data_IF_219610720584
#
_entry.id   IF_219610720584
#
_cell.length_a   1.000
_cell.length_b   1.000
_cell.length_c   1.000
_cell.angle_alpha   90.00
_cell.angle_beta   90.00
_cell.angle_gamma   90.00
#
_symmetry.space_group_name_H-M   'P 1'
#
loop_
_entity.id
_entity.type
_entity.pdbx_description
1 polymer ?
#
# COMPACT_ATOMS: atom_id res chain seq x y z
N UNK A 1 27.42 4.09 -48.30
CA UNK A 1 25.68 4.87 -47.82
C UNK A 1 25.19 3.37 -47.87
N UNK A 2 25.42 3.12 -46.37
CA UNK A 2 24.73 1.71 -45.64
C UNK A 2 22.76 2.07 -44.98
N UNK A 3 22.10 1.59 -45.56
CA UNK A 3 20.70 1.57 -45.79
C UNK A 3 20.68 1.18 -44.15
N UNK A 4 20.14 2.22 -43.20
CA UNK A 4 19.32 1.55 -42.33
C UNK A 4 17.49 0.89 -42.62
N UNK A 5 17.32 -0.73 -42.15
CA UNK A 5 16.90 -1.36 -42.55
C UNK A 5 15.39 -1.36 -41.58
N UNK A 6 14.56 0.06 -40.67
CA UNK A 6 13.78 -0.45 -39.95
C UNK A 6 12.63 -1.43 -40.24
N UNK A 7 13.52 -2.48 -39.53
CA UNK A 7 12.29 -4.10 -39.33
C UNK A 7 11.53 -3.20 -38.19
N UNK A 8 10.14 -3.42 -39.34
CA UNK A 8 8.85 -3.10 -38.36
C UNK A 8 8.61 -4.56 -37.52
N UNK A 9 8.37 -4.24 -35.99
CA UNK A 9 7.95 -5.93 -35.15
C UNK A 9 6.88 -6.39 -35.84
N UNK A 10 7.24 -7.48 -36.30
CA UNK A 10 6.73 -8.37 -36.42
C UNK A 10 5.49 -9.07 -34.98
N UNK A 11 4.27 -9.84 -35.55
CA UNK A 11 3.40 -10.14 -34.48
C UNK A 11 3.94 -11.05 -33.68
N UNK A 12 4.76 -11.56 -33.46
CA UNK A 12 5.66 -12.52 -33.02
C UNK A 12 6.26 -11.78 -31.90
N UNK A 13 7.10 -10.31 -32.00
CA UNK A 13 7.50 -9.74 -31.06
C UNK A 13 6.71 -8.98 -30.01
N UNK A 14 5.42 -8.70 -30.75
CA UNK A 14 4.15 -8.14 -29.77
C UNK A 14 3.58 -9.20 -29.15
N UNK A 15 3.93 -10.38 -29.05
CA UNK A 15 3.17 -10.80 -28.20
C UNK A 15 3.80 -11.96 -27.47
N UNK A 16 5.47 -11.85 -27.59
CA UNK A 16 6.35 -11.79 -26.79
C UNK A 16 6.73 -11.08 -25.62
N UNK A 17 6.15 -9.60 -26.10
CA UNK A 17 6.32 -8.37 -25.23
C UNK A 17 4.74 -8.67 -24.33
N UNK A 18 3.83 -9.13 -25.07
CA UNK A 18 2.48 -8.74 -24.38
C UNK A 18 2.94 -10.17 -23.13
N UNK A 19 3.56 -11.74 -23.58
CA UNK A 19 4.27 -12.46 -22.36
C UNK A 19 4.64 -11.59 -21.03
N UNK A 20 5.80 -11.23 -21.62
CA UNK A 20 6.89 -10.89 -20.63
C UNK A 20 5.73 -9.87 -19.39
N UNK A 21 5.36 -8.90 -19.91
CA UNK A 21 4.68 -8.10 -19.36
C UNK A 21 3.66 -9.03 -18.27
N UNK A 22 2.85 -9.74 -18.99
CA UNK A 22 2.09 -10.82 -18.10
C UNK A 22 3.09 -11.80 -17.01
N UNK A 23 4.02 -12.01 -17.52
CA UNK A 23 5.39 -12.79 -16.83
C UNK A 23 5.57 -12.12 -15.60
N UNK A 24 5.51 -10.27 -15.38
CA UNK A 24 6.21 -9.30 -14.75
C UNK A 24 5.11 -9.05 -13.22
N UNK A 25 3.78 -9.76 -13.67
CA UNK A 25 2.90 -9.80 -12.37
C UNK A 25 2.74 -10.46 -11.60
N UNK A 26 3.36 -12.10 -11.76
CA UNK A 26 3.48 -13.21 -11.17
C UNK A 26 4.88 -13.37 -9.98
N UNK A 27 6.01 -11.96 -10.23
CA UNK A 27 7.01 -12.25 -9.08
C UNK A 27 6.90 -10.83 -7.97
N UNK A 28 5.33 -11.46 -8.05
CA UNK A 28 5.31 -10.79 -6.02
C UNK A 28 6.03 -11.71 -5.29
N UNK A 29 6.78 -11.64 -4.21
CA UNK A 29 7.46 -12.69 -3.66
C UNK A 29 6.13 -13.22 -2.89
N UNK A 30 5.91 -14.41 -3.22
CA UNK A 30 4.86 -15.54 -2.59
C UNK A 30 6.01 -16.53 -1.27
N UNK A 31 6.23 -15.40 -0.82
CA UNK A 31 7.37 -15.52 0.06
C UNK A 31 7.36 -14.16 0.90
N UNK A 32 6.79 -13.23 1.29
CA UNK A 32 6.17 -12.62 2.47
C UNK A 32 5.60 -13.74 3.27
N UNK A 33 6.45 -14.32 4.28
CA UNK A 33 5.72 -14.55 5.75
C UNK A 33 4.79 -13.83 6.09
N UNK A 34 3.87 -14.27 6.57
CA UNK A 34 2.27 -13.67 6.45
C UNK A 34 2.80 -13.28 7.91
N UNK A 35 3.66 -11.74 7.97
CA UNK A 35 3.64 -11.03 9.01
C UNK A 35 2.27 -10.69 9.73
N UNK A 36 1.59 -10.89 10.57
CA UNK A 36 0.68 -11.41 11.08
C UNK A 36 0.49 -9.80 11.16
N UNK A 37 0.80 -8.73 10.68
CA UNK A 37 1.05 -7.43 10.74
C UNK A 37 -0.64 -6.96 10.71
N UNK A 38 -1.08 -6.44 11.50
CA UNK A 38 -2.48 -5.73 12.07
C UNK A 38 -2.27 -3.91 11.48
N UNK A 39 -3.15 -3.69 10.67
CA UNK A 39 -2.75 -2.11 10.25
C UNK A 39 -4.11 -2.05 10.19
N UNK A 40 -4.61 -0.84 11.37
CA UNK A 40 -5.29 -0.06 11.69
C UNK A 40 -5.26 1.18 11.03
N UNK A 41 -6.39 1.63 10.14
CA UNK A 41 -6.61 2.89 9.87
C UNK A 41 -8.03 3.56 10.24
N UNK A 42 -7.54 4.93 11.10
CA UNK A 42 -9.07 5.85 10.96
C UNK A 42 -9.06 6.99 10.36
N UNK A 43 -10.04 7.52 9.78
CA UNK A 43 -10.26 8.51 9.12
C UNK A 43 -11.47 9.37 9.86
N UNK A 44 -11.63 10.45 9.36
CA UNK A 44 -12.92 11.38 10.21
C UNK A 44 -12.20 12.75 10.17
N UNK A 45 -12.94 13.51 11.26
CA UNK A 45 -12.66 14.90 11.47
C UNK A 45 -11.50 14.71 12.51
N UNK A 46 -11.00 15.95 12.88
CA UNK A 46 -9.63 15.66 13.54
C UNK A 46 -9.50 15.15 14.94
N UNK A 47 -11.00 15.93 15.70
CA UNK A 47 -11.35 15.60 16.84
C UNK A 47 -12.18 14.21 16.65
N UNK A 48 -12.50 13.80 16.05
CA UNK A 48 -13.15 12.07 16.21
C UNK A 48 -11.97 11.56 15.95
N UNK A 49 -11.14 11.42 15.37
CA UNK A 49 -9.71 10.71 15.18
C UNK A 49 -9.24 10.73 16.69
N UNK A 50 -8.56 12.10 16.68
CA UNK A 50 -7.80 12.14 18.29
C UNK A 50 -8.93 11.84 19.34
N UNK A 51 -9.80 11.58 19.05
CA UNK A 51 -11.09 10.81 20.40
C UNK A 51 -11.36 9.63 20.74
N UNK A 52 -11.20 8.98 19.38
CA UNK A 52 -11.28 7.35 18.50
C UNK A 52 -9.56 6.97 19.31
N UNK A 53 -8.60 7.98 18.80
CA UNK A 53 -7.12 7.17 19.61
C UNK A 53 -6.94 6.99 20.89
N UNK A 54 -7.50 8.20 21.17
CA UNK A 54 -7.25 8.29 22.91
C UNK A 54 -8.03 6.81 23.52
N UNK A 55 -9.78 6.77 23.32
CA UNK A 55 -10.52 5.78 23.62
C UNK A 55 -9.65 4.02 23.51
N UNK A 56 -9.03 4.30 22.29
CA UNK A 56 -8.69 3.11 22.19
C UNK A 56 -6.92 2.48 22.89
N UNK A 57 -6.32 4.09 23.14
CA UNK A 57 -5.79 3.77 24.39
C UNK A 57 -6.24 3.29 25.63
N UNK A 58 -7.11 3.71 26.39
CA UNK A 58 -7.80 3.82 27.78
C UNK A 58 -8.14 2.37 27.46
N UNK A 59 -8.98 1.83 25.96
CA UNK A 59 -9.11 0.45 26.39
C UNK A 59 -7.64 -0.48 26.31
N UNK A 60 -6.62 -0.21 25.96
CA UNK A 60 -5.12 -1.04 26.43
C UNK A 60 -5.13 -1.22 24.63
N UNK A 61 -5.78 -0.90 23.88
CA UNK A 61 -5.56 -1.89 22.37
C UNK A 61 -3.75 -1.25 22.25
N UNK A 62 -3.46 0.38 21.98
CA UNK A 62 -2.13 0.44 21.47
C UNK A 62 -1.82 2.06 22.08
N UNK A 63 -1.14 2.24 22.79
CA UNK A 63 -0.29 3.17 22.97
C UNK A 63 -0.52 4.71 21.82
N UNK A 64 -0.45 6.08 22.25
CA UNK A 64 -0.86 7.01 21.71
C UNK A 64 -0.10 7.33 20.31
N UNK A 65 1.57 7.11 20.69
CA UNK A 65 2.79 7.26 20.07
C UNK A 65 2.78 6.63 19.20
N UNK A 66 1.77 5.34 19.13
CA UNK A 66 2.27 4.42 18.22
C UNK A 66 1.86 4.07 17.09
N UNK A 67 0.39 5.22 17.09
CA UNK A 67 -0.17 6.12 15.41
C UNK A 67 0.88 6.97 15.00
N UNK A 68 0.44 7.16 13.47
CA UNK A 68 1.37 7.88 12.86
C UNK A 68 0.38 9.27 13.06
N UNK A 69 1.09 10.63 12.73
CA UNK A 69 0.97 11.59 12.87
C UNK A 69 -0.89 11.61 11.97
N UNK A 70 -1.60 12.33 12.26
CA UNK A 70 -2.36 13.05 11.39
C UNK A 70 -2.16 13.39 9.98
N UNK A 71 -2.87 13.02 8.90
CA UNK A 71 -2.50 12.92 7.62
C UNK A 71 -3.74 13.29 7.52
N UNK A 72 -3.54 14.05 6.07
CA UNK A 72 -4.37 15.10 5.19
C UNK A 72 -5.51 13.66 4.64
N UNK A 73 -6.63 13.31 4.79
CA UNK A 73 -7.20 12.67 3.55
C UNK A 73 -7.79 13.05 2.61
N UNK A 74 -8.00 11.85 1.40
CA UNK A 74 -8.42 12.47 -0.03
C UNK A 74 -9.59 13.30 0.32
N UNK A 75 -10.61 13.18 1.06
CA UNK A 75 -11.71 14.15 1.75
C UNK A 75 -11.28 15.40 2.16
N UNK A 76 -11.65 16.23 1.74
CA UNK A 76 -11.57 17.78 2.48
C UNK A 76 -12.04 17.90 3.81
N UNK A 77 -10.92 18.40 4.74
CA UNK A 77 -11.52 18.56 5.78
C UNK A 77 -11.30 17.45 7.01
N UNK A 78 -11.11 16.05 6.05
CA UNK A 78 -10.84 14.93 6.74
C UNK A 78 -9.31 14.63 7.05
N UNK A 79 -8.79 13.47 8.41
CA UNK A 79 -7.93 13.37 8.29
C UNK A 79 -7.63 11.90 8.55
N UNK A 80 -6.55 11.46 8.62
CA UNK A 80 -6.55 10.12 8.93
C UNK A 80 -5.05 9.40 9.98
N UNK A 81 -5.45 8.62 10.27
CA UNK A 81 -3.95 8.13 11.21
C UNK A 81 -4.22 6.77 11.15
N UNK A 82 -2.72 6.08 11.10
CA UNK A 82 -2.36 4.70 10.54
C UNK A 82 -1.41 4.06 12.39
N UNK A 83 -2.21 3.30 12.66
CA UNK A 83 -1.19 1.82 13.49
C UNK A 83 -0.57 0.91 12.80
N UNK A 84 0.45 0.66 12.67
CA UNK A 84 0.72 -0.65 12.43
C UNK A 84 1.28 -1.50 13.53
N UNK A 85 1.25 -2.76 13.99
CA UNK A 85 1.68 -3.57 14.72
C UNK A 85 2.00 -4.91 14.24
N UNK A 86 3.04 -5.56 14.73
CA UNK A 86 3.15 -7.17 14.89
C UNK A 86 2.67 -8.01 15.40
N UNK A 87 1.62 -8.84 15.28
CA UNK A 87 0.33 -9.81 16.21
C UNK A 87 1.58 -11.12 16.31
N UNK A 88 2.40 -11.05 16.84
CA UNK A 88 2.77 -12.40 16.79
C UNK A 88 2.01 -12.92 18.14
N UNK A 89 1.79 -14.43 17.76
CA UNK A 89 0.97 -15.44 18.63
C UNK A 89 2.13 -15.97 19.20
#
# INVERSE_FOLDING_TARGET
MSQCFLESPNASTVEREVSALQNSERDYPIGGTASHRLRVLIIGSRDGVIETIHDLYHRGFAEVSAWSPLLPAPSSGEVMSILTRDRRR
#
